data_IF_558692142802
#
_entry.id   IF_558692142802
#
_cell.length_a   1.000
_cell.length_b   1.000
_cell.length_c   1.000
_cell.angle_alpha   90.00
_cell.angle_beta   90.00
_cell.angle_gamma   90.00
#
_symmetry.space_group_name_H-M   'P 1'
#
loop_
_entity.id
_entity.type
_entity.pdbx_description
1 polymer ?
#
# COMPACT_ATOMS: atom_id res chain seq x y z
N UNK A 1 -15.53 -18.87 0.24
CA UNK A 1 -16.36 -17.50 -0.50
C UNK A 1 -15.61 -17.91 -1.81
N UNK A 2 -16.44 -17.90 -3.04
CA UNK A 2 -16.04 -17.29 -4.12
C UNK A 2 -15.39 -16.16 -4.95
N UNK A 3 -14.15 -16.14 -4.16
CA UNK A 3 -13.72 -14.88 -5.17
C UNK A 3 -13.39 -14.99 -6.53
N UNK A 4 -13.94 -14.69 -6.98
CA UNK A 4 -13.48 -13.99 -8.69
C UNK A 4 -13.98 -12.85 -8.68
N UNK A 5 -12.84 -12.82 -8.93
CA UNK A 5 -12.47 -11.23 -9.47
C UNK A 5 -12.56 -11.24 -11.12
N UNK A 6 -12.31 -9.74 -11.69
CA UNK A 6 -12.25 -9.79 -12.79
C UNK A 6 -10.98 -9.46 -13.24
N UNK A 7 -10.27 -10.50 -14.09
CA UNK A 7 -8.93 -10.27 -14.08
C UNK A 7 -8.61 -9.33 -15.02
N UNK A 8 -9.14 -8.26 -15.54
CA UNK A 8 -8.95 -6.92 -16.08
C UNK A 8 -8.75 -6.00 -15.26
N UNK A 9 -9.44 -6.15 -14.29
CA UNK A 9 -9.16 -5.26 -12.91
C UNK A 9 -8.34 -5.56 -11.85
N UNK A 10 -7.86 -6.56 -11.98
CA UNK A 10 -6.88 -6.84 -10.73
C UNK A 10 -5.28 -6.10 -11.02
N UNK A 11 -4.80 -5.50 -9.95
CA UNK A 11 -3.53 -4.92 -9.84
C UNK A 11 -2.54 -5.54 -8.67
N UNK A 12 -1.66 -6.11 -8.96
CA UNK A 12 -0.47 -6.20 -7.82
C UNK A 12 0.61 -5.59 -7.39
N UNK A 13 0.89 -5.13 -6.12
CA UNK A 13 2.43 -4.67 -5.84
C UNK A 13 2.20 -4.44 -4.37
N UNK A 14 3.87 -3.98 -4.37
CA UNK A 14 4.24 -4.28 -2.82
C UNK A 14 5.63 -3.28 -2.76
N UNK A 15 5.72 -3.27 -1.32
CA UNK A 15 6.89 -2.25 -0.76
C UNK A 15 6.52 -1.11 -1.31
N UNK A 16 5.57 -0.43 -1.09
CA UNK A 16 5.43 0.90 -1.90
C UNK A 16 6.05 2.03 -1.00
N UNK A 17 6.23 1.77 0.56
CA UNK A 17 6.88 2.21 1.87
C UNK A 17 6.65 3.41 2.05
N UNK A 18 5.47 4.04 2.12
CA UNK A 18 5.18 5.12 2.15
C UNK A 18 5.88 5.78 3.12
N UNK A 19 6.10 7.18 3.63
CA UNK A 19 6.82 8.28 4.76
C UNK A 19 8.22 7.20 5.05
N UNK A 20 8.65 6.17 4.18
CA UNK A 20 9.98 5.47 4.40
C UNK A 20 11.19 6.54 4.44
N UNK A 21 11.01 7.85 4.73
CA UNK A 21 12.55 8.21 3.99
C UNK A 21 13.88 7.66 4.10
N UNK A 22 14.29 6.70 5.27
CA UNK A 22 15.61 6.18 5.02
C UNK A 22 15.13 4.93 4.10
N UNK A 23 14.08 4.89 3.06
CA UNK A 23 14.33 2.99 2.19
C UNK A 23 14.58 3.91 0.87
N UNK A 24 15.08 5.63 0.61
CA UNK A 24 15.61 5.67 -0.56
C UNK A 24 16.72 5.42 -0.33
N UNK A 25 17.70 5.31 0.47
CA UNK A 25 19.39 5.12 0.41
C UNK A 25 19.29 3.72 0.74
N UNK A 26 18.49 3.00 1.33
CA UNK A 26 18.61 1.71 1.75
C UNK A 26 18.24 0.33 1.03
N UNK A 27 17.68 1.15 -0.08
CA UNK A 27 17.07 0.03 -1.42
C UNK A 27 17.56 1.06 -2.89
N UNK A 28 18.40 2.08 -2.58
CA UNK A 28 18.72 2.94 -3.88
C UNK A 28 17.76 3.37 -4.92
N UNK A 29 16.45 4.11 -3.89
CA UNK A 29 15.36 4.58 -4.88
C UNK A 29 15.66 5.72 -5.56
N UNK A 30 15.53 5.83 -6.75
CA UNK A 30 15.70 7.65 -7.61
C UNK A 30 15.21 8.72 -6.76
N UNK A 31 14.46 8.71 -5.90
CA UNK A 31 14.36 9.89 -5.60
C UNK A 31 15.05 10.92 -4.23
N UNK A 32 15.03 12.19 -4.53
CA UNK A 32 15.81 13.61 -3.67
C UNK A 32 15.16 13.38 -2.02
N UNK A 33 13.68 13.23 -1.69
CA UNK A 33 13.34 12.83 -0.63
C UNK A 33 11.92 11.92 -0.33
N UNK A 34 11.59 12.12 0.62
CA UNK A 34 9.87 10.72 0.70
C UNK A 34 9.00 11.32 0.29
N UNK A 35 8.87 12.55 0.13
CA UNK A 35 8.10 13.79 0.19
C UNK A 35 7.53 13.27 -1.47
N UNK A 36 8.46 13.55 -2.64
CA UNK A 36 8.89 13.41 -3.95
C UNK A 36 8.60 12.17 -3.80
N UNK A 37 9.05 10.92 -3.48
CA UNK A 37 8.74 9.20 -3.88
C UNK A 37 7.57 9.14 -3.62
N UNK A 38 6.85 9.96 -2.14
CA UNK A 38 5.17 9.52 -2.31
C UNK A 38 4.22 10.03 -3.34
N UNK A 39 4.84 11.46 -3.70
CA UNK A 39 3.59 11.73 -4.63
C UNK A 39 3.92 11.37 -6.06
N UNK A 40 5.10 10.67 -6.46
CA UNK A 40 5.55 10.01 -7.88
C UNK A 40 4.18 8.92 -7.58
N UNK A 41 4.56 7.68 -6.51
CA UNK A 41 4.04 6.24 -6.51
C UNK A 41 2.18 6.75 -6.04
N UNK A 42 1.71 7.42 -5.91
CA UNK A 42 0.63 7.97 -5.67
C UNK A 42 0.19 8.75 -7.41
N UNK A 43 0.96 8.98 -7.87
CA UNK A 43 0.58 9.17 -9.27
C UNK A 43 0.36 8.22 -10.17
N UNK A 44 1.60 7.49 -10.03
CA UNK A 44 1.25 6.15 -11.03
C UNK A 44 0.39 5.30 -10.63
N UNK A 45 0.35 5.55 -9.62
CA UNK A 45 -0.95 4.67 -8.94
C UNK A 45 -2.11 5.26 -9.60
N UNK A 46 -2.56 6.32 -9.17
CA UNK A 46 -3.78 6.89 -9.68
C UNK A 46 -4.15 7.04 -11.87
N UNK A 47 -2.69 6.70 -12.17
CA UNK A 47 -2.91 6.55 -13.59
C UNK A 47 -2.82 5.54 -13.83
N UNK A 48 -3.07 4.13 -13.02
CA UNK A 48 -3.40 2.97 -13.86
C UNK A 48 -4.65 2.18 -13.05
N UNK A 49 -4.53 2.50 -11.68
CA UNK A 49 -5.77 1.87 -11.00
C UNK A 49 -7.25 3.21 -11.11
N UNK A 50 -7.83 2.44 -11.41
CA UNK A 50 -9.41 2.97 -11.40
C UNK A 50 -9.59 2.86 -10.00
N UNK A 51 -11.39 3.95 -9.98
CA UNK A 51 -11.75 3.59 -8.54
C UNK A 51 -12.50 2.59 -7.75
N UNK A 52 -13.03 2.09 -9.21
CA UNK A 52 -13.38 0.14 -8.54
C UNK A 52 -12.50 -0.81 -9.32
N UNK A 53 -11.30 -0.68 -9.14
CA UNK A 53 -10.70 -1.83 -9.51
C UNK A 53 -9.86 -2.34 -8.11
N UNK A 54 -9.68 -3.42 -8.22
CA UNK A 54 -9.02 -4.32 -6.82
C UNK A 54 -7.63 -4.28 -6.92
N UNK A 55 -6.90 -4.02 -5.99
CA UNK A 55 -5.44 -4.31 -5.67
C UNK A 55 -5.22 -4.65 -4.41
N UNK A 56 -4.44 -5.87 -5.08
CA UNK A 56 -4.08 -6.65 -3.78
C UNK A 56 -2.47 -6.25 -3.29
N UNK A 57 -1.86 -5.54 -2.22
CA UNK A 57 -0.74 -5.18 -1.89
C UNK A 57 0.25 -6.41 -0.78
N UNK A 58 1.31 -6.29 -1.12
CA UNK A 58 1.68 -7.42 -0.56
C UNK A 58 2.48 -7.38 0.80
N UNK A 59 2.08 -5.95 1.27
CA UNK A 59 3.00 -6.22 2.37
C UNK A 59 4.02 -4.60 2.41
N UNK A 60 4.46 -3.73 3.45
CA UNK A 60 5.10 -3.13 3.54
C UNK A 60 4.71 -1.85 3.11
N UNK A 61 3.36 -0.90 3.14
CA UNK A 61 2.84 -0.12 2.86
C UNK A 61 3.16 1.01 3.15
N UNK A 62 3.60 1.32 4.67
CA UNK A 62 3.65 2.76 5.21
C UNK A 62 4.36 2.87 6.35
N UNK A 63 5.11 3.46 6.43
CA UNK A 63 5.70 3.98 7.71
C UNK A 63 5.31 4.96 8.33
N UNK A 64 5.05 5.21 9.73
CA UNK A 64 4.68 5.90 10.94
C UNK A 64 3.18 5.08 11.02
N UNK A 65 2.18 6.29 11.64
CA UNK A 65 0.85 6.16 12.53
C UNK A 65 -0.34 6.17 11.66
N UNK A 66 -1.59 6.25 12.50
CA UNK A 66 -2.60 6.57 11.63
C UNK A 66 -2.88 7.49 10.61
N UNK A 67 -2.47 8.83 11.05
CA UNK A 67 -2.25 9.69 10.17
C UNK A 67 -1.53 9.79 8.98
N UNK A 68 -0.17 8.97 9.14
CA UNK A 68 0.49 9.04 7.33
C UNK A 68 -0.30 7.94 6.61
N UNK A 69 -0.58 6.98 7.45
CA UNK A 69 -1.38 5.73 6.92
C UNK A 69 -2.98 6.85 5.84
N UNK A 70 -3.93 7.04 6.81
CA UNK A 70 -4.59 8.16 6.34
C UNK A 70 -4.69 8.79 5.45
N UNK A 71 -3.66 9.61 5.72
CA UNK A 71 -3.66 10.78 4.52
C UNK A 71 -3.21 9.81 2.97
N UNK A 72 -2.41 8.78 3.02
CA UNK A 72 -2.24 7.94 1.67
C UNK A 72 -3.50 7.37 1.07
N UNK A 73 -4.72 6.69 2.11
CA UNK A 73 -5.59 5.66 1.88
C UNK A 73 -6.17 6.61 1.27
N UNK A 74 -6.76 8.27 2.03
CA UNK A 74 -7.35 9.20 1.17
C UNK A 74 -7.21 9.44 -0.36
N UNK A 75 -5.64 8.51 -0.97
CA UNK A 75 -5.60 9.36 -2.09
C UNK A 75 -5.27 8.70 -3.30
N UNK A 76 -5.08 7.29 -2.98
CA UNK A 76 -5.17 5.73 -3.60
C UNK A 76 -6.84 5.38 -4.42
N UNK A 77 -6.51 5.39 -5.80
CA UNK A 77 -7.90 4.90 -6.02
C UNK A 77 -7.81 3.20 -5.89
N UNK A 78 -8.86 2.89 -5.98
CA UNK A 78 -8.98 0.97 -5.86
C UNK A 78 -9.53 0.63 -4.43
N UNK A 79 -10.10 -0.78 -4.53
CA UNK A 79 -10.31 -1.84 -3.38
C UNK A 79 -9.52 -1.93 -3.09
N UNK A 80 -8.60 -1.73 -1.94
CA UNK A 80 -7.53 -2.39 -1.39
C UNK A 80 -7.44 -3.69 -0.52
N UNK A 81 -6.85 -4.38 -1.21
CA UNK A 81 -6.48 -5.96 -0.39
C UNK A 81 -5.14 -6.00 0.01
N UNK A 82 -5.16 -5.49 1.76
CA UNK A 82 -3.75 -6.00 2.19
C UNK A 82 -3.18 -6.87 2.40
N UNK A 83 -2.24 -7.84 2.50
CA UNK A 83 -1.65 -8.83 2.76
C UNK A 83 -0.36 -8.37 3.74
N UNK A 84 -0.25 -8.27 4.85
CA UNK A 84 0.60 -7.46 5.85
C UNK A 84 2.32 -8.14 5.75
N UNK A 85 2.87 -6.86 5.44
CA UNK A 85 4.47 -7.52 5.89
C UNK A 85 5.05 -7.28 6.95
N UNK A 86 6.03 -7.88 7.29
CA UNK A 86 6.74 -7.65 8.34
C UNK A 86 6.57 -5.96 8.73
N UNK A 87 6.94 -4.87 7.96
CA UNK A 87 6.48 -3.62 8.93
C UNK A 87 5.36 -3.33 9.18
N UNK A 88 4.39 -3.58 8.44
CA UNK A 88 3.08 -3.32 8.88
C UNK A 88 2.60 -4.00 10.11
N UNK A 89 2.93 -5.17 10.43
CA UNK A 89 2.28 -5.88 11.65
C UNK A 89 3.37 -5.12 12.73
N UNK A 90 3.82 -4.39 12.80
CA UNK A 90 4.13 -3.63 14.16
C UNK A 90 3.84 -2.10 14.16
N UNK A 91 2.83 -1.94 12.90
CA UNK A 91 1.83 -0.64 12.91
C UNK A 91 0.64 -1.05 13.36
N UNK A 92 0.06 -2.25 12.75
CA UNK A 92 -1.26 -2.78 12.88
C UNK A 92 -2.54 -2.31 14.28
N UNK A 93 -1.48 -2.16 15.33
CA UNK A 93 -2.31 -1.16 16.19
C UNK A 93 -3.17 -0.15 16.11
N UNK A 94 -2.78 0.56 15.20
CA UNK A 94 -3.50 1.90 15.48
C UNK A 94 -4.57 2.12 14.24
N UNK A 95 -5.46 0.96 13.86
CA UNK A 95 -7.32 1.12 13.97
C UNK A 95 -7.26 1.89 12.74
N UNK A 96 -6.13 1.60 12.02
CA UNK A 96 -6.49 1.99 10.28
C UNK A 96 -7.08 0.80 9.29
N UNK A 97 -6.93 -0.68 9.88
CA UNK A 97 -7.52 -1.82 9.43
C UNK A 97 -8.83 -2.18 8.50
N UNK A 98 -9.36 -0.95 8.94
CA UNK A 98 -10.86 -1.16 8.28
C UNK A 98 -11.05 -0.09 6.99
N UNK A 99 -9.62 0.43 6.66
CA UNK A 99 -9.62 1.41 5.37
C UNK A 99 -9.18 0.45 4.09
N UNK A 100 -9.08 -1.00 4.58
CA UNK A 100 -8.87 -1.68 3.58
C UNK A 100 -10.13 -2.75 3.45
N UNK A 101 -10.32 -3.07 1.83
CA UNK A 101 -11.37 -3.91 1.78
C UNK A 101 -11.29 -5.10 2.64
N UNK A 102 -10.07 -5.76 2.45
CA UNK A 102 -9.14 -7.02 3.43
C UNK A 102 -8.13 -6.24 3.75
N UNK A 103 -7.73 -7.23 5.12
CA UNK A 103 -6.40 -7.53 5.85
C UNK A 103 -6.17 -9.12 5.99
N UNK A 104 -5.12 -9.28 5.54
CA UNK A 104 -4.92 -11.04 5.73
C UNK A 104 -3.54 -11.01 6.30
N UNK A 105 -2.85 -12.17 6.97
CA UNK A 105 -1.87 -11.99 7.10
C UNK A 105 -0.73 -12.70 6.05
N UNK A 106 0.68 -12.63 6.29
CA UNK A 106 1.26 -13.42 4.96
C UNK A 106 1.41 -14.64 5.96
N UNK A 107 1.19 -16.32 4.91
CA UNK A 107 1.22 -17.14 5.18
C UNK A 107 2.92 -17.57 5.06
N UNK A 108 3.28 -18.33 5.53
CA UNK A 108 4.99 -19.19 5.53
C UNK A 108 4.44 -20.18 5.33
N UNK A 109 4.75 -20.95 4.09
CA UNK A 109 4.97 -22.02 3.48
C UNK A 109 6.38 -22.46 3.72
#
# INVERSE_FOLDING_TARGET
>A
MNYKFDDSKVFFTSDTHFYHGNIIRFCNRPFEDVEMMNETIISNWNNTVGLDDTVFHLGDFCLGGSSEWTKILDRLNGKIYLILGNHDLKNLRQGYVDRFEHVAMQMHI
#
